data_IF_177543476259
#
_entry.id   IF_177543476259
#
_cell.length_a   1.000
_cell.length_b   1.000
_cell.length_c   1.000
_cell.angle_alpha   90.00
_cell.angle_beta   90.00
_cell.angle_gamma   90.00
#
_symmetry.space_group_name_H-M   'P 1'
#
loop_
_entity.id
_entity.type
_entity.pdbx_description
1 polymer ?
#
# COMPACT_ATOMS: atom_id res chain seq x y z
N UNK A 1 5.61 -2.26 -18.32
CA UNK A 1 5.84 -2.24 -19.71
C UNK A 1 5.44 -1.25 -20.72
N UNK A 2 6.03 -0.58 -21.80
CA UNK A 2 5.36 0.34 -22.57
C UNK A 2 5.64 -0.76 -23.64
N UNK A 3 3.91 -0.14 -24.46
CA UNK A 3 3.96 -1.09 -25.87
C UNK A 3 3.31 0.11 -26.82
N UNK A 4 4.00 -0.18 -28.41
CA UNK A 4 3.40 0.16 -29.46
C UNK A 4 2.15 0.06 -29.52
N UNK A 5 0.90 0.88 -30.05
CA UNK A 5 -0.53 -0.10 -30.40
C UNK A 5 -1.02 0.89 -31.34
N UNK A 6 -1.85 0.10 -32.43
CA UNK A 6 -1.97 0.53 -33.81
C UNK A 6 -3.97 0.41 -32.74
N UNK A 7 -4.40 2.07 -32.73
CA UNK A 7 -5.46 2.24 -31.91
C UNK A 7 -7.12 2.19 -33.11
N UNK A 8 -6.82 2.34 -33.95
CA UNK A 8 -7.55 3.08 -35.33
C UNK A 8 -8.57 3.82 -35.13
N UNK A 9 -9.69 3.52 -35.24
CA UNK A 9 -11.09 4.23 -34.95
C UNK A 9 -11.65 3.81 -33.57
N UNK A 10 -11.60 5.17 -32.86
CA UNK A 10 -11.62 4.80 -31.24
C UNK A 10 -13.33 4.71 -31.14
N UNK A 11 -13.92 3.91 -30.20
CA UNK A 11 -15.50 4.27 -29.44
C UNK A 11 -15.36 4.60 -28.54
N UNK A 12 -16.26 5.22 -28.06
CA UNK A 12 -16.28 5.51 -26.76
C UNK A 12 -16.73 4.64 -25.83
N UNK A 13 -15.93 3.85 -24.77
CA UNK A 13 -16.51 2.63 -23.42
C UNK A 13 -16.85 3.28 -22.75
N UNK A 14 -18.49 3.33 -22.47
CA UNK A 14 -18.79 3.70 -20.88
C UNK A 14 -18.23 2.93 -19.72
N UNK A 15 -17.72 3.68 -18.57
CA UNK A 15 -17.63 2.95 -17.35
C UNK A 15 -18.40 1.87 -16.66
N UNK A 16 -18.09 0.59 -16.78
CA UNK A 16 -18.95 -0.47 -16.10
C UNK A 16 -19.60 -0.73 -17.56
N UNK A 17 -19.20 -0.94 -18.64
CA UNK A 17 -19.66 -1.88 -20.29
C UNK A 17 -19.29 -3.20 -19.89
N UNK A 18 -20.06 -4.45 -20.31
CA UNK A 18 -19.63 -5.80 -20.05
C UNK A 18 -19.48 -5.98 -21.36
N UNK A 19 -18.73 -4.67 -22.75
CA UNK A 19 -18.26 -4.87 -23.82
C UNK A 19 -17.34 -6.01 -23.74
N UNK A 20 -17.03 -6.90 -24.88
CA UNK A 20 -15.61 -7.72 -25.14
C UNK A 20 -14.93 -7.78 -26.38
N UNK A 21 -15.89 -6.86 -27.13
CA UNK A 21 -15.39 -7.08 -28.63
C UNK A 21 -15.85 -5.17 -29.51
N UNK A 22 -15.95 -4.88 -30.45
CA UNK A 22 -16.27 -3.37 -31.00
C UNK A 22 -17.66 -3.09 -31.15
N UNK A 23 -18.39 -2.64 -30.48
CA UNK A 23 -19.99 -2.10 -31.30
C UNK A 23 -20.30 -2.22 -32.33
N UNK A 24 -19.29 -1.71 -33.30
CA UNK A 24 -19.89 -2.39 -34.61
C UNK A 24 -18.41 -3.01 -35.12
N UNK A 25 -18.38 -3.00 -36.75
CA UNK A 25 -17.21 -3.23 -37.65
C UNK A 25 -16.30 -2.36 -37.74
N UNK A 26 -16.94 -0.57 -37.35
CA UNK A 26 -16.19 0.43 -37.95
C UNK A 26 -15.24 1.15 -36.71
N UNK A 27 -15.52 0.23 -35.81
CA UNK A 27 -14.40 0.55 -34.42
C UNK A 27 -13.13 -0.81 -34.23
N UNK A 28 -12.09 0.26 -34.34
CA UNK A 28 -10.99 -1.19 -33.90
C UNK A 28 -10.47 -0.83 -32.14
N UNK A 29 -10.83 0.22 -32.10
CA UNK A 29 -10.40 0.19 -30.32
C UNK A 29 -11.38 1.44 -29.10
N UNK A 30 -11.10 0.79 -28.15
CA UNK A 30 -11.84 1.58 -27.07
C UNK A 30 -11.42 2.84 -26.03
N UNK A 31 -11.83 3.81 -25.99
CA UNK A 31 -11.33 5.10 -25.14
C UNK A 31 -12.50 5.46 -24.05
N UNK A 32 -11.94 5.92 -22.61
CA UNK A 32 -12.72 6.37 -21.78
C UNK A 32 -13.21 8.07 -22.28
N UNK A 33 -12.31 8.77 -23.28
CA UNK A 33 -12.73 10.02 -23.40
C UNK A 33 -12.68 10.09 -24.93
N UNK A 34 -13.34 10.90 -26.04
CA UNK A 34 -13.11 10.74 -26.89
C UNK A 34 -11.93 12.24 -27.73
N UNK A 35 -12.47 13.28 -26.22
CA UNK A 35 -11.15 14.03 -26.86
C UNK A 35 -9.80 14.28 -25.93
N UNK A 36 -10.04 13.38 -25.02
CA UNK A 36 -9.03 13.43 -23.61
C UNK A 36 -8.92 12.10 -22.96
N UNK A 37 -8.25 10.79 -23.93
CA UNK A 37 -8.04 9.99 -23.69
C UNK A 37 -7.08 9.37 -22.51
N UNK A 38 -7.29 8.63 -21.49
CA UNK A 38 -6.99 8.37 -20.31
C UNK A 38 -6.59 6.71 -20.24
N UNK A 39 -7.60 6.28 -20.74
CA UNK A 39 -7.40 4.77 -20.88
C UNK A 39 -8.28 4.17 -22.04
N UNK A 40 -7.13 3.33 -22.80
CA UNK A 40 -7.52 2.37 -23.87
C UNK A 40 -7.94 0.87 -23.51
N UNK A 41 -8.96 0.88 -24.89
CA UNK A 41 -8.90 -0.27 -24.85
C UNK A 41 -8.89 -1.75 -26.17
N UNK A 42 -7.73 -2.52 -26.13
CA UNK A 42 -7.63 -2.98 -27.08
C UNK A 42 -8.55 -4.39 -27.25
N UNK A 43 -9.41 -4.71 -28.12
CA UNK A 43 -10.08 -5.96 -27.84
C UNK A 43 -9.51 -7.14 -27.91
N UNK A 44 -10.03 -8.15 -27.15
CA UNK A 44 -9.01 -9.70 -27.38
C UNK A 44 -8.90 -9.73 -28.65
N UNK A 45 -9.99 -9.67 -30.04
CA UNK A 45 -9.85 -9.75 -31.23
C UNK A 45 -8.48 -9.80 -31.72
N UNK A 46 -8.30 -8.24 -31.40
CA UNK A 46 -7.06 -7.53 -32.17
C UNK A 46 -5.38 -7.85 -30.95
N UNK A 47 -5.77 -8.32 -30.02
CA UNK A 47 -4.25 -8.37 -28.93
C UNK A 47 -3.07 -8.85 -29.87
N UNK A 48 -3.14 -9.60 -30.49
CA UNK A 48 -1.76 -9.92 -31.15
C UNK A 48 -1.55 -9.64 -32.11
N UNK A 49 -1.88 -8.55 -33.12
CA UNK A 49 -2.01 -7.77 -34.11
C UNK A 49 -1.69 -6.70 -33.51
N UNK A 50 -2.26 -6.21 -32.91
CA UNK A 50 -2.33 -4.53 -32.27
C UNK A 50 -1.48 -4.06 -31.11
N UNK A 51 -0.59 -4.76 -30.86
CA UNK A 51 0.41 -4.75 -29.67
C UNK A 51 1.42 -5.12 -29.77
N UNK A 52 2.08 -4.26 -29.96
CA UNK A 52 3.67 -4.91 -29.61
C UNK A 52 4.62 -4.35 -28.47
N UNK A 53 4.71 -5.23 -27.30
CA UNK A 53 5.44 -4.54 -26.30
C UNK A 53 7.11 -4.05 -26.62
N UNK A 54 7.36 -2.94 -26.47
CA UNK A 54 8.72 -2.26 -26.87
C UNK A 54 9.41 -2.12 -25.69
N UNK A 55 8.85 -1.94 -24.26
CA UNK A 55 9.84 -1.64 -23.33
C UNK A 55 9.77 -2.29 -22.00
N UNK A 56 10.57 -2.78 -21.68
CA UNK A 56 10.12 -2.57 -19.89
C UNK A 56 10.85 -2.10 -19.62
N UNK A 57 9.77 -1.75 -18.38
CA UNK A 57 10.22 -0.40 -17.20
C UNK A 57 9.88 -1.27 -16.02
N UNK A 58 11.40 -0.84 -15.44
CA UNK A 58 11.93 -1.50 -13.99
C UNK A 58 12.13 -0.33 -13.20
N UNK A 59 11.24 0.33 -11.65
CA UNK A 59 11.48 1.02 -11.16
C UNK A 59 10.92 0.37 -9.88
N UNK A 60 11.79 1.23 -8.57
CA UNK A 60 11.27 1.18 -7.27
C UNK A 60 9.88 2.02 -6.68
N UNK A 61 9.15 1.62 -6.50
CA UNK A 61 7.96 2.54 -5.86
C UNK A 61 8.70 2.75 -4.23
N UNK A 62 8.19 4.32 -4.12
CA UNK A 62 8.17 4.35 -2.28
C UNK A 62 6.61 4.11 -1.85
N UNK A 63 6.63 3.97 -0.61
CA UNK A 63 4.93 3.12 -0.06
C UNK A 63 4.18 4.13 -0.35
N UNK A 64 4.27 5.35 -0.70
CA UNK A 64 3.26 6.30 -0.65
C UNK A 64 1.58 6.05 -1.36
N UNK A 65 1.89 5.25 -2.48
CA UNK A 65 0.64 4.60 -2.70
C UNK A 65 -0.30 3.14 -2.19
N UNK A 66 0.25 3.03 -1.56
CA UNK A 66 -0.52 1.99 -0.35
C UNK A 66 -1.94 2.02 -0.26
N UNK A 67 -2.84 2.48 -1.05
CA UNK A 67 -4.10 3.13 -0.93
C UNK A 67 -4.48 2.57 -1.82
N UNK A 68 -4.23 2.42 -2.82
CA UNK A 68 -4.90 2.07 -4.44
C UNK A 68 -5.14 0.49 -5.08
N UNK A 69 -4.05 -0.20 -4.40
CA UNK A 69 -4.05 -1.89 -4.46
C UNK A 69 -3.80 -2.61 -3.23
N UNK A 70 -5.33 -3.02 -3.31
CA UNK A 70 -5.43 -3.62 -2.33
C UNK A 70 -5.16 -5.26 -2.58
N UNK A 71 -3.84 -5.54 -2.97
CA UNK A 71 -3.61 -6.67 -3.16
C UNK A 71 -2.12 -7.23 -2.34
N UNK A 72 -2.81 -7.57 -1.31
CA UNK A 72 -1.63 -8.77 -0.65
C UNK A 72 0.36 -8.34 -0.48
N UNK A 73 0.27 -7.53 0.34
CA UNK A 73 1.45 -7.02 1.05
C UNK A 73 0.62 -7.85 2.46
N UNK A 74 0.77 -9.48 2.21
CA UNK A 74 0.79 -9.91 3.44
C UNK A 74 2.24 -9.42 4.02
N UNK A 75 1.97 -8.81 5.37
CA UNK A 75 2.78 -8.00 5.84
C UNK A 75 3.82 -8.62 5.77
N UNK A 76 4.91 -7.84 5.24
CA UNK A 76 6.16 -8.91 5.09
C UNK A 76 6.68 -8.64 6.96
N UNK A 77 6.48 -9.78 7.73
CA UNK A 77 6.60 -9.74 8.88
C UNK A 77 8.55 -9.54 8.56
N UNK A 78 9.06 -8.13 9.74
CA UNK A 78 10.64 -8.35 9.76
C UNK A 78 10.51 -9.89 10.71
N UNK A 79 11.87 -10.44 9.81
CA UNK A 79 12.30 -11.37 9.84
C UNK A 79 13.17 -11.56 11.85
N UNK A 80 12.80 -10.01 12.42
CA UNK A 80 13.41 -10.22 13.90
C UNK A 80 11.67 -10.40 14.77
N UNK A 81 11.92 -10.63 15.83
CA UNK A 81 11.05 -11.58 17.20
C UNK A 81 10.23 -9.90 17.08
N UNK A 82 9.08 -10.46 17.12
CA UNK A 82 7.99 -9.27 17.41
C UNK A 82 7.96 -9.32 18.55
N UNK A 83 7.47 -7.56 18.99
CA UNK A 83 7.11 -7.42 20.81
C UNK A 83 5.68 -6.78 20.54
N UNK A 84 4.56 -7.00 21.33
CA UNK A 84 3.37 -6.83 21.05
C UNK A 84 3.31 -5.18 21.79
N UNK A 85 2.26 -4.77 20.69
CA UNK A 85 2.09 -3.40 20.87
C UNK A 85 1.99 -2.85 23.06
N UNK A 86 1.27 -3.93 23.54
CA UNK A 86 1.28 -3.89 24.94
C UNK A 86 2.43 -4.00 25.72
N UNK A 87 3.44 -4.55 25.31
CA UNK A 87 5.03 -4.97 26.02
C UNK A 87 5.62 -3.76 25.84
N UNK A 88 5.63 -3.26 24.34
CA UNK A 88 6.17 -2.17 23.63
C UNK A 88 5.91 -0.53 24.18
N UNK A 89 4.77 -0.24 24.90
CA UNK A 89 3.94 0.56 25.78
C UNK A 89 4.78 0.32 26.92
N UNK A 90 4.49 -0.40 28.02
CA UNK A 90 5.16 -0.59 28.89
C UNK A 90 6.48 -1.11 29.59
N UNK A 91 7.23 -1.05 28.29
CA UNK A 91 9.17 -0.78 28.25
C UNK A 91 9.33 0.51 27.97
N UNK A 92 8.59 1.36 27.08
CA UNK A 92 8.81 2.71 26.63
C UNK A 92 8.20 3.49 28.39
N UNK A 93 7.70 2.63 29.29
CA UNK A 93 7.47 3.70 30.36
C UNK A 93 8.10 3.86 31.20
N UNK A 94 9.30 3.36 30.86
CA UNK A 94 10.47 3.33 31.71
C UNK A 94 11.60 4.66 31.35
N UNK A 95 11.09 4.88 30.13
CA UNK A 95 12.43 6.14 29.53
C UNK A 95 11.82 7.23 29.01
N UNK A 96 10.51 7.06 28.58
CA UNK A 96 9.53 8.52 28.39
C UNK A 96 8.44 9.13 29.46
N UNK A 97 8.59 10.57 29.56
CA UNK A 97 7.84 11.41 30.82
C UNK A 97 6.59 11.05 30.80
N UNK A 98 5.54 11.01 32.05
CA UNK A 98 4.34 10.33 32.05
C UNK A 98 3.47 11.48 30.84
N UNK A 99 3.76 12.75 30.74
CA UNK A 99 2.78 13.15 29.70
C UNK A 99 2.91 12.84 28.50
N UNK A 100 3.79 12.37 27.78
CA UNK A 100 4.03 11.15 26.78
C UNK A 100 3.71 10.01 26.69
N UNK A 101 3.95 9.66 27.91
CA UNK A 101 2.73 8.27 28.13
C UNK A 101 1.77 7.70 28.20
N UNK A 102 1.10 9.46 28.62
CA UNK A 102 -0.40 9.73 28.55
C UNK A 102 -1.08 10.02 27.39
N UNK A 103 -0.40 10.14 26.27
CA UNK A 103 -0.88 10.54 25.15
C UNK A 103 -0.30 9.02 24.75
N UNK A 104 0.54 8.43 24.90
CA UNK A 104 0.76 7.38 23.63
C UNK A 104 -0.63 5.93 24.16
N UNK A 105 -0.87 6.21 25.36
CA UNK A 105 -1.57 5.15 26.03
C UNK A 105 -3.21 5.37 25.72
N UNK A 106 -3.05 7.10 25.19
CA UNK A 106 -4.55 7.47 24.65
C UNK A 106 -4.61 6.83 23.48
N UNK A 107 -4.11 6.71 22.92
CA UNK A 107 -3.53 6.19 21.42
C UNK A 107 -3.86 5.04 20.78
N UNK A 108 -3.52 4.42 21.60
CA UNK A 108 -3.28 2.73 21.97
C UNK A 108 -4.82 2.57 22.36
N UNK A 109 -5.41 3.31 23.44
CA UNK A 109 -7.37 3.40 23.37
C UNK A 109 -7.98 3.25 22.10
N UNK A 110 -7.83 4.52 21.71
CA UNK A 110 -8.23 5.01 20.30
C UNK A 110 -7.88 4.21 19.56
N UNK A 111 -7.36 3.25 19.15
CA UNK A 111 -7.21 2.38 18.02
C UNK A 111 -7.94 0.75 18.43
N UNK A 112 -7.55 0.29 19.88
CA UNK A 112 -8.73 -0.55 20.20
C UNK A 112 -10.12 -0.22 20.30
N UNK A 113 -10.22 1.13 20.12
CA UNK A 113 -11.84 1.63 19.66
C UNK A 113 -12.08 1.83 18.31
N UNK A 114 -10.86 1.32 17.33
CA UNK A 114 -11.52 1.91 15.77
C UNK A 114 -11.27 2.93 15.26
N UNK A 115 -10.92 3.70 16.54
CA UNK A 115 -10.46 5.71 15.72
C UNK A 115 -9.82 5.98 15.28
N UNK A 116 -8.61 4.81 15.55
CA UNK A 116 -7.85 5.39 14.77
C UNK A 116 -6.60 3.76 14.18
N UNK A 117 -6.01 4.15 12.94
CA UNK A 117 -5.72 2.35 12.57
C UNK A 117 -4.31 2.26 12.86
N UNK A 118 -3.80 1.07 12.81
CA UNK A 118 -2.50 0.70 13.17
C UNK A 118 -1.49 1.59 12.69
N UNK A 119 -1.77 1.87 11.67
CA UNK A 119 -0.34 3.06 10.77
C UNK A 119 -0.16 4.30 11.69
N UNK A 120 -1.71 5.07 12.12
CA UNK A 120 -1.27 6.34 12.94
C UNK A 120 -0.94 5.76 14.15
N UNK A 121 -1.45 4.98 15.13
CA UNK A 121 -0.63 4.53 16.00
C UNK A 121 0.76 4.45 15.92
N UNK A 122 1.32 3.49 15.08
CA UNK A 122 2.62 3.44 14.67
C UNK A 122 3.54 5.08 14.27
N UNK A 123 2.79 5.67 13.55
CA UNK A 123 3.34 6.89 13.52
C UNK A 123 3.57 7.44 14.66
N UNK A 124 2.59 8.40 15.71
CA UNK A 124 2.25 8.50 16.82
C UNK A 124 3.35 8.30 17.45
N UNK A 125 3.50 6.89 18.37
CA UNK A 125 4.59 6.34 18.69
C UNK A 125 5.77 6.70 18.48
N UNK A 126 5.97 6.73 17.16
CA UNK A 126 7.65 7.43 16.32
C UNK A 126 7.79 8.75 17.01
N UNK A 127 6.59 9.26 16.63
CA UNK A 127 7.00 11.01 16.90
C UNK A 127 7.08 11.21 18.42
N UNK A 128 6.45 10.49 19.95
CA UNK A 128 6.94 10.79 21.58
C UNK A 128 8.43 9.95 21.18
N UNK A 129 8.43 8.45 20.85
CA UNK A 129 9.55 7.86 21.73
C UNK A 129 10.88 8.45 20.65
N UNK A 130 10.67 8.73 19.56
CA UNK A 130 11.62 8.48 18.40
C UNK A 130 12.51 7.31 18.12
N UNK A 131 12.93 6.86 17.02
CA UNK A 131 13.35 5.82 16.39
C UNK A 131 14.45 5.06 16.81
N UNK A 132 15.36 5.67 17.46
CA UNK A 132 16.52 5.51 18.54
C UNK A 132 16.27 4.93 19.42
N UNK A 133 14.74 5.56 20.15
CA UNK A 133 14.71 4.75 21.45
C UNK A 133 13.58 3.15 21.61
N UNK A 134 12.73 3.80 20.17
CA UNK A 134 12.59 2.03 19.80
C UNK A 134 12.99 1.09 19.61
N UNK A 135 14.26 1.51 18.53
CA UNK A 135 15.04 0.22 18.08
C UNK A 135 15.72 -0.23 19.58
N UNK A 136 16.29 0.64 20.18
CA UNK A 136 16.93 0.31 21.64
C UNK A 136 15.92 -0.47 22.49
N UNK A 137 14.41 -0.39 22.39
CA UNK A 137 13.94 -0.92 23.38
C UNK A 137 13.17 -2.21 23.00
N UNK A 138 12.84 -2.09 21.57
CA UNK A 138 12.61 -3.58 20.85
C UNK A 138 13.85 -4.42 21.27
N UNK A 139 15.45 -4.34 20.91
CA UNK A 139 16.61 -4.88 21.82
C UNK A 139 16.74 -5.27 22.68
N UNK A 140 16.15 -4.55 23.69
CA UNK A 140 16.19 -4.70 24.76
C UNK A 140 15.41 -5.68 25.22
N UNK A 141 14.27 -5.75 24.83
CA UNK A 141 13.49 -6.74 25.11
C UNK A 141 13.57 -8.52 24.50
N UNK A 142 14.93 -8.57 23.91
CA UNK A 142 15.39 -9.53 23.68
C UNK A 142 15.85 -10.50 24.53
N UNK A 143 16.46 -9.60 25.62
CA UNK A 143 17.49 -10.34 26.24
C UNK A 143 17.06 -10.58 27.27
N UNK A 144 15.77 -10.14 28.19
CA UNK A 144 14.60 -10.80 29.10
C UNK A 144 13.98 -12.34 28.80
N UNK A 145 13.68 -12.67 27.64
CA UNK A 145 13.50 -14.01 26.95
C UNK A 145 14.22 -15.24 26.88
N UNK A 146 15.61 -14.72 27.08
CA UNK A 146 16.35 -16.14 27.27
C UNK A 146 17.11 -16.17 28.63
N UNK A 147 16.54 -15.15 30.09
CA UNK A 147 16.98 -14.89 31.33
C UNK A 147 16.44 -15.83 32.07
N UNK A 148 14.68 -16.37 31.66
CA UNK A 148 14.39 -17.34 32.82
C UNK A 148 14.56 -18.56 31.98
N UNK A 149 15.50 -19.80 32.62
CA UNK A 149 15.73 -20.92 32.27
C UNK A 149 16.70 -20.74 34.16
#
# INVERSE_FOLDING_TARGET
MLCRVILGKAELVQPGSKQCHPSSDEFDSGVDDLSSPKKYVVWSTHLNTHILPEFIVSFRATSSLKGFLGMQDRLKMPTSPWISFPALISALSKYLPPTAMNLISKYYRDHKDKKISRHELIQLVRQFAGDKLLIAVIKSSRTKQYGHK
#
